data_IF_512643532213
#
_entry.id   IF_512643532213
#
_cell.length_a   1.000
_cell.length_b   1.000
_cell.length_c   1.000
_cell.angle_alpha   90.00
_cell.angle_beta   90.00
_cell.angle_gamma   90.00
#
_symmetry.space_group_name_H-M   'P 1'
#
loop_
_entity.id
_entity.type
_entity.pdbx_description
1 polymer ?
#
# COMPACT_ATOMS: atom_id res chain seq x y z
N UNK A 1 -9.92 32.76 15.65
CA UNK A 1 -9.96 31.22 14.37
C UNK A 1 -8.65 30.69 14.72
N UNK A 2 -9.30 29.41 14.45
CA UNK A 2 -7.97 28.75 14.44
C UNK A 2 -6.99 29.00 13.06
N UNK A 3 -6.37 28.53 13.27
CA UNK A 3 -4.97 28.84 11.98
C UNK A 3 -4.39 27.20 11.43
N UNK A 4 -4.53 26.92 10.02
CA UNK A 4 -4.37 25.62 9.80
C UNK A 4 -2.83 25.40 9.94
N UNK A 5 -2.81 24.16 10.06
CA UNK A 5 -1.39 23.76 10.35
C UNK A 5 -0.55 23.97 9.44
N UNK A 6 -0.49 24.05 7.89
CA UNK A 6 -0.39 24.58 6.80
C UNK A 6 0.50 25.89 6.74
N UNK A 7 -0.11 26.97 7.78
CA UNK A 7 -0.07 28.06 7.52
C UNK A 7 0.61 28.52 8.99
N UNK A 8 0.77 27.56 9.91
CA UNK A 8 1.38 28.12 11.32
C UNK A 8 2.77 28.15 10.82
N UNK A 9 3.46 29.27 11.43
CA UNK A 9 5.02 29.32 11.74
C UNK A 9 5.72 29.49 12.95
N UNK A 10 6.63 28.95 13.54
CA UNK A 10 6.96 29.52 14.73
C UNK A 10 8.71 30.22 14.39
N UNK A 11 9.05 30.95 15.54
CA UNK A 11 10.71 31.97 15.28
C UNK A 11 11.72 30.57 15.45
N UNK A 12 12.62 30.17 15.08
CA UNK A 12 13.81 29.22 15.15
C UNK A 12 15.31 30.42 15.73
N UNK A 13 15.73 30.35 16.35
CA UNK A 13 16.75 30.85 16.47
C UNK A 13 18.16 30.53 16.27
N UNK A 14 18.80 31.04 14.77
CA UNK A 14 19.86 30.28 14.58
C UNK A 14 21.16 31.38 14.92
N UNK A 15 21.57 31.79 16.22
CA UNK A 15 22.45 32.28 16.78
C UNK A 15 22.00 33.60 17.21
N UNK A 16 22.76 34.55 16.56
CA UNK A 16 21.86 36.45 16.77
C UNK A 16 20.61 36.29 16.09
N UNK A 17 20.24 34.95 14.87
CA UNK A 17 19.03 35.64 13.88
C UNK A 17 17.93 34.89 14.17
N UNK A 18 17.12 35.30 14.18
CA UNK A 18 15.26 35.12 14.45
C UNK A 18 14.98 34.42 13.08
N UNK A 19 14.90 33.86 12.75
CA UNK A 19 14.02 33.13 11.41
C UNK A 19 12.67 32.36 11.37
N UNK A 20 11.38 33.24 11.04
CA UNK A 20 10.57 32.61 10.49
C UNK A 20 10.28 31.08 9.72
N UNK A 21 9.96 30.02 10.86
CA UNK A 21 9.88 28.56 9.49
C UNK A 21 8.63 27.96 10.07
N UNK A 22 7.86 27.78 8.97
CA UNK A 22 6.78 26.25 9.02
C UNK A 22 6.61 25.56 10.65
N UNK A 23 5.59 25.20 10.65
CA UNK A 23 5.74 24.51 12.38
C UNK A 23 5.97 23.07 11.79
N UNK A 24 4.95 22.78 10.80
CA UNK A 24 5.29 21.74 10.22
C UNK A 24 6.93 21.63 9.43
N UNK A 25 7.93 21.20 9.96
CA UNK A 25 9.56 21.19 10.02
C UNK A 25 10.11 19.98 10.38
N UNK A 26 11.29 19.39 10.04
CA UNK A 26 11.88 18.56 10.60
C UNK A 26 12.40 18.47 11.55
N UNK A 27 12.77 19.89 12.42
CA UNK A 27 13.13 20.10 13.55
C UNK A 27 12.28 19.63 15.02
N UNK A 28 10.69 19.70 14.23
CA UNK A 28 9.66 19.44 15.36
C UNK A 28 9.59 17.96 15.21
N UNK A 29 10.25 17.09 14.44
CA UNK A 29 10.30 15.52 14.75
C UNK A 29 10.63 15.07 16.30
N UNK A 30 10.10 14.05 17.13
CA UNK A 30 11.09 13.32 18.22
C UNK A 30 12.01 12.47 18.11
N UNK A 31 12.01 12.27 16.66
CA UNK A 31 13.32 11.44 16.42
C UNK A 31 13.03 9.89 17.15
N UNK A 32 11.62 9.49 16.98
CA UNK A 32 11.41 8.26 17.25
C UNK A 32 12.11 7.23 16.37
N UNK A 33 12.05 5.91 17.11
CA UNK A 33 13.08 4.49 16.12
C UNK A 33 12.11 3.46 15.74
N UNK A 34 11.07 3.46 14.27
CA UNK A 34 10.40 2.67 14.00
C UNK A 34 11.05 1.11 13.27
N UNK A 35 10.57 0.54 13.86
CA UNK A 35 11.47 -0.83 12.97
C UNK A 35 10.60 -1.74 11.87
N UNK A 36 10.94 -1.90 10.95
CA UNK A 36 10.36 -2.83 10.59
C UNK A 36 9.27 -3.91 10.70
N UNK A 37 8.12 -3.75 9.62
CA UNK A 37 7.56 -5.01 10.15
C UNK A 37 7.74 -6.27 9.36
N UNK A 38 7.54 -7.83 10.25
CA UNK A 38 7.82 -9.07 9.22
C UNK A 38 7.06 -9.92 9.30
N UNK A 39 6.38 -10.73 8.84
CA UNK A 39 5.68 -11.76 8.28
C UNK A 39 6.00 -12.66 9.56
N UNK A 40 4.83 -13.48 9.89
CA UNK A 40 4.88 -14.25 10.89
C UNK A 40 5.63 -15.60 10.20
N UNK A 41 6.64 -16.23 10.47
CA UNK A 41 7.47 -17.51 9.95
C UNK A 41 6.68 -18.29 9.57
N UNK A 42 6.96 -19.11 8.28
CA UNK A 42 6.51 -20.36 7.71
C UNK A 42 6.39 -21.59 9.00
N UNK A 43 7.84 -21.80 9.34
CA UNK A 43 7.70 -22.75 10.44
C UNK A 43 7.69 -21.95 11.59
N UNK A 44 6.37 -22.80 12.25
CA UNK A 44 5.97 -22.07 13.58
C UNK A 44 6.78 -22.54 14.64
N UNK A 45 7.15 -23.73 14.82
CA UNK A 45 8.31 -25.01 15.54
C UNK A 45 9.41 -24.16 15.84
N UNK A 46 10.05 -23.37 14.88
CA UNK A 46 11.10 -22.27 15.00
C UNK A 46 10.95 -21.44 15.83
N UNK A 47 10.89 -21.65 17.85
CA UNK A 47 10.48 -20.71 18.61
C UNK A 47 11.81 -19.34 18.51
N UNK A 48 13.03 -19.91 18.26
CA UNK A 48 13.38 -18.29 17.98
C UNK A 48 12.96 -17.33 16.82
N UNK A 49 12.35 -17.62 15.78
CA UNK A 49 12.06 -16.84 14.76
C UNK A 49 10.50 -16.46 15.56
N UNK A 50 9.94 -17.35 16.07
CA UNK A 50 8.68 -16.98 16.35
C UNK A 50 8.64 -15.69 17.63
N UNK A 51 9.76 -15.96 18.39
CA UNK A 51 10.15 -14.83 19.56
C UNK A 51 10.67 -13.54 18.89
N UNK A 52 11.41 -13.63 17.88
CA UNK A 52 11.64 -12.45 17.20
C UNK A 52 10.01 -11.67 16.41
N UNK A 53 9.48 -12.44 15.90
CA UNK A 53 8.38 -11.77 15.48
C UNK A 53 7.50 -11.35 16.64
N UNK A 54 7.27 -12.07 17.73
CA UNK A 54 6.74 -11.27 18.79
C UNK A 54 7.07 -10.00 19.54
N UNK A 55 8.50 -10.26 19.89
CA UNK A 55 9.03 -8.68 19.95
C UNK A 55 9.12 -7.81 18.89
N UNK A 56 8.97 -8.06 17.38
CA UNK A 56 9.40 -7.06 16.45
C UNK A 56 7.77 -6.67 16.64
N UNK A 57 6.77 -6.98 16.66
CA UNK A 57 5.24 -6.58 17.00
C UNK A 57 4.85 -6.57 17.90
N UNK A 58 5.47 -6.66 19.33
CA UNK A 58 5.23 -5.51 20.39
C UNK A 58 6.02 -3.92 20.12
N UNK A 59 6.98 -4.00 19.87
CA UNK A 59 7.58 -2.49 19.15
C UNK A 59 6.85 -1.83 18.20
N UNK A 60 6.11 -2.62 17.32
CA UNK A 60 5.48 -1.72 16.33
C UNK A 60 3.98 -1.46 17.14
N UNK A 61 3.60 -2.33 17.42
CA UNK A 61 2.13 -1.98 18.61
C UNK A 61 2.63 -1.08 19.64
N UNK A 62 3.90 -0.58 20.28
CA UNK A 62 3.96 0.66 21.08
C UNK A 62 4.37 1.80 20.02
N UNK A 63 4.63 1.61 19.12
CA UNK A 63 4.92 2.81 18.33
C UNK A 63 4.39 3.51 17.96
N UNK A 64 3.30 2.20 17.19
CA UNK A 64 1.82 3.14 16.77
C UNK A 64 1.23 3.95 17.81
N UNK A 65 0.82 3.37 18.97
CA UNK A 65 0.21 3.73 19.73
C UNK A 65 0.52 4.72 20.39
N UNK A 66 2.12 4.81 20.55
CA UNK A 66 2.56 6.25 21.12
C UNK A 66 3.14 7.06 19.72
N UNK A 67 2.33 6.83 18.39
CA UNK A 67 2.16 8.03 17.16
C UNK A 67 1.09 8.53 17.36
N UNK A 68 -0.77 7.20 17.96
CA UNK A 68 -1.26 7.84 17.37
C UNK A 68 -1.91 8.70 18.75
N UNK A 69 -0.78 8.93 19.80
CA UNK A 69 -1.17 9.51 21.07
C UNK A 69 -0.50 10.94 20.96
N UNK A 70 0.06 11.33 19.53
CA UNK A 70 0.59 12.73 19.58
C UNK A 70 -0.67 13.83 19.10
N UNK A 71 -0.21 14.53 19.35
CA UNK A 71 -0.71 16.17 19.16
C UNK A 71 -0.50 16.01 17.55
N UNK A 72 -1.58 16.63 17.06
CA UNK A 72 -2.04 17.21 15.54
C UNK A 72 -0.29 17.43 15.22
N UNK A 73 0.12 18.30 15.25
CA UNK A 73 1.35 18.77 15.16
C UNK A 73 2.45 17.89 15.26
N UNK A 74 3.06 17.23 16.27
CA UNK A 74 4.34 16.35 16.16
C UNK A 74 3.39 15.01 15.38
N UNK A 75 2.64 14.56 15.26
CA UNK A 75 2.03 13.25 14.08
C UNK A 75 2.61 13.81 13.37
N UNK A 76 2.04 15.32 12.49
CA UNK A 76 2.56 15.76 11.12
C UNK A 76 3.71 15.57 10.79
N UNK A 77 4.64 16.14 11.97
CA UNK A 77 6.10 16.34 11.56
C UNK A 77 6.67 14.86 11.49
N UNK A 78 6.02 14.15 12.23
CA UNK A 78 6.68 12.68 12.55
C UNK A 78 6.74 12.08 11.09
N UNK A 79 5.07 11.97 10.55
CA UNK A 79 5.22 10.99 9.53
C UNK A 79 5.10 11.58 8.62
N UNK A 80 5.48 12.66 8.45
CA UNK A 80 6.35 13.32 6.91
C UNK A 80 7.64 13.82 6.85
N UNK A 81 8.36 12.94 7.97
CA UNK A 81 10.04 13.90 7.64
C UNK A 81 10.48 12.19 8.24
N UNK A 82 9.97 11.49 9.50
CA UNK A 82 10.87 10.16 9.72
C UNK A 82 10.59 9.12 8.65
N UNK A 83 11.92 9.00 8.53
CA UNK A 83 11.77 7.67 7.12
C UNK A 83 11.61 6.11 7.62
N UNK A 84 12.34 5.98 8.91
CA UNK A 84 11.44 4.61 10.06
C UNK A 84 10.41 4.94 10.16
N UNK A 85 9.56 5.69 9.95
CA UNK A 85 8.07 5.26 9.59
C UNK A 85 7.23 5.00 8.43
N UNK A 86 8.28 5.75 7.46
CA UNK A 86 8.06 5.04 5.88
C UNK A 86 8.36 3.33 5.70
N UNK A 87 9.70 3.56 6.43
CA UNK A 87 10.01 2.22 6.14
C UNK A 87 8.97 1.27 7.35
N UNK A 88 8.93 1.18 8.22
CA UNK A 88 7.98 0.43 8.62
C UNK A 88 6.25 0.49 7.87
N UNK A 89 5.98 1.35 7.47
CA UNK A 89 4.43 1.57 6.85
C UNK A 89 4.90 0.73 5.26
N UNK A 90 5.85 0.49 4.36
CA UNK A 90 6.07 -0.09 3.16
C UNK A 90 6.30 -1.53 3.64
N UNK A 91 6.81 -1.93 4.59
CA UNK A 91 7.07 -3.46 5.23
C UNK A 91 5.89 -3.98 5.84
N UNK A 92 4.83 -3.12 6.79
CA UNK A 92 3.67 -3.47 6.93
C UNK A 92 2.54 -3.58 5.99
N UNK A 93 2.49 -3.21 4.93
CA UNK A 93 1.89 -2.58 3.70
C UNK A 93 1.96 -4.23 2.63
N UNK A 94 3.45 -3.89 2.57
CA UNK A 94 3.76 -5.31 1.88
C UNK A 94 3.50 -6.75 2.37
N UNK A 95 4.09 -6.91 3.61
CA UNK A 95 3.94 -8.07 4.24
C UNK A 95 3.33 -8.61 5.20
N UNK A 96 2.27 -7.75 5.06
CA UNK A 96 0.91 -8.28 5.92
C UNK A 96 -0.11 -9.36 5.22
N UNK A 97 -0.80 -10.26 6.26
CA UNK A 97 -1.37 -11.76 6.07
C UNK A 97 -2.80 -10.58 4.71
N UNK A 98 -3.16 -11.01 4.10
CA UNK A 98 -4.26 -10.52 2.91
C UNK A 98 -4.96 -11.94 2.98
N UNK A 99 -6.22 -11.31 2.98
CA UNK A 99 -7.69 -12.19 2.99
C UNK A 99 -7.20 -13.45 1.47
N UNK A 100 -7.11 -13.03 1.06
CA UNK A 100 -6.61 -13.57 -0.64
C UNK A 100 -6.05 -14.84 -0.43
N UNK A 101 -4.46 -14.35 0.23
CA UNK A 101 -3.38 -15.08 0.46
C UNK A 101 -3.58 -16.70 1.64
N UNK A 102 -4.34 -15.96 2.98
CA UNK A 102 -4.61 -16.84 4.05
C UNK A 102 -5.79 -17.82 3.89
N UNK A 103 -5.88 -18.20 3.18
CA UNK A 103 -7.41 -18.74 2.69
C UNK A 103 -6.82 -20.57 3.07
N UNK A 104 -7.24 -20.92 4.49
CA UNK A 104 -6.92 -22.18 5.08
C UNK A 104 -5.54 -22.38 5.89
N UNK A 105 -5.07 -21.14 6.21
CA UNK A 105 -3.85 -21.50 7.28
C UNK A 105 -4.19 -20.12 8.13
N UNK A 106 -4.08 -21.18 9.33
CA UNK A 106 -4.29 -20.33 10.87
C UNK A 106 -3.02 -20.51 11.85
N UNK A 107 -1.97 -20.23 11.27
CA UNK A 107 -0.24 -20.39 11.56
C UNK A 107 -0.49 -19.76 13.43
N UNK A 108 -1.23 -18.58 13.49
CA UNK A 108 -1.66 -17.74 14.58
C UNK A 108 -2.31 -18.72 15.87
N UNK A 109 -2.48 -19.51 15.32
CA UNK A 109 -3.79 -20.12 16.90
C UNK A 109 -2.34 -21.01 17.88
N UNK A 110 -1.42 -21.98 16.74
CA UNK A 110 -0.06 -21.96 17.66
C UNK A 110 0.83 -21.06 18.42
N UNK A 111 0.60 -19.98 18.59
CA UNK A 111 1.61 -19.01 18.99
C UNK A 111 0.48 -18.05 20.15
N UNK A 112 0.67 -17.90 21.46
CA UNK A 112 0.09 -17.69 22.50
C UNK A 112 -0.50 -16.19 22.45
N UNK A 113 -1.57 -15.73 22.38
CA UNK A 113 -1.90 -14.49 21.63
C UNK A 113 -1.51 -13.83 20.61
N UNK A 114 -0.91 -14.87 19.20
CA UNK A 114 -0.29 -14.30 18.27
C UNK A 114 -1.27 -13.55 17.86
N UNK A 115 -2.37 -14.23 17.53
CA UNK A 115 -3.68 -13.37 16.82
C UNK A 115 -4.30 -12.15 17.05
N UNK A 116 -4.12 -12.33 18.27
CA UNK A 116 -4.80 -10.83 19.06
C UNK A 116 -3.11 -9.53 18.93
N UNK A 117 -2.40 -10.04 18.85
CA UNK A 117 -0.85 -9.18 18.61
C UNK A 117 -1.41 -8.88 17.41
N UNK A 118 -1.27 -9.44 16.29
CA UNK A 118 -1.45 -9.42 14.74
C UNK A 118 -2.52 -8.07 14.57
N UNK A 119 -4.10 -8.72 15.30
CA UNK A 119 -4.88 -8.08 15.52
C UNK A 119 -5.22 -6.58 15.80
N UNK A 120 -4.29 -6.41 16.86
CA UNK A 120 -3.89 -5.49 17.33
C UNK A 120 -2.57 -4.18 16.44
N UNK A 121 -1.81 -4.47 16.42
CA UNK A 121 -1.05 -4.21 14.59
C UNK A 121 -1.70 -3.50 14.17
N UNK A 122 -3.03 -4.23 13.46
CA UNK A 122 -3.16 -4.01 12.30
C UNK A 122 -4.37 -3.19 12.09
N UNK A 123 -5.40 -3.21 13.45
CA UNK A 123 -6.03 -1.78 14.17
C UNK A 123 -5.53 -0.58 14.05
N UNK A 124 -4.31 -0.21 14.89
CA UNK A 124 -3.51 0.71 15.34
C UNK A 124 -2.82 1.29 13.86
N UNK A 125 -2.68 0.63 12.79
CA UNK A 125 -1.67 0.39 11.82
C UNK A 125 -3.15 1.64 10.91
N UNK A 126 -4.03 0.60 11.11
CA UNK A 126 -5.36 1.20 10.34
C UNK A 126 -6.00 2.41 10.76
N UNK A 127 -5.79 2.86 12.10
CA UNK A 127 -6.22 4.00 12.47
C UNK A 127 -4.83 5.47 12.43
N UNK A 128 -3.51 4.96 11.86
CA UNK A 128 -2.41 5.77 11.66
C UNK A 128 -3.17 6.01 9.95
N UNK A 129 -3.39 5.33 9.27
CA UNK A 129 -3.90 5.58 8.28
C UNK A 129 -5.13 6.54 7.94
N UNK A 130 -5.86 6.38 8.66
CA UNK A 130 -7.04 6.97 9.12
C UNK A 130 -6.69 8.16 9.39
N UNK A 131 -6.36 8.40 10.26
CA UNK A 131 -5.20 9.99 11.04
C UNK A 131 -4.66 10.30 9.70
N UNK A 132 -3.27 9.57 9.19
CA UNK A 132 -3.11 10.15 7.67
C UNK A 132 -4.21 10.72 6.26
N UNK A 133 -5.17 10.11 5.93
CA UNK A 133 -6.21 10.55 5.68
C UNK A 133 -6.91 11.43 5.70
N UNK A 134 -6.97 12.55 7.13
CA UNK A 134 -8.02 13.17 7.85
C UNK A 134 -7.37 14.60 7.51
N UNK A 135 -8.15 15.40 6.57
CA UNK A 135 -7.31 16.62 6.53
C UNK A 135 -7.60 17.74 8.01
N UNK A 136 -9.05 17.28 8.43
CA UNK A 136 -9.41 18.12 9.79
C UNK A 136 -9.76 17.50 10.45
N UNK A 137 -8.98 16.95 11.93
CA UNK A 137 -9.14 15.95 12.55
C UNK A 137 -9.93 17.02 13.70
N UNK A 138 -10.01 17.95 13.68
CA UNK A 138 -10.49 18.83 14.73
C UNK A 138 -11.19 20.47 14.30
N UNK A 139 -11.92 21.12 14.98
CA UNK A 139 -12.07 22.76 14.96
C UNK A 139 -10.56 23.61 14.56
N UNK A 140 -9.91 23.23 15.71
CA UNK A 140 -8.66 23.82 16.01
C UNK A 140 -7.37 23.27 15.59
N UNK A 141 -7.75 22.01 14.85
CA UNK A 141 -6.06 20.80 14.33
C UNK A 141 -6.68 20.46 12.96
N UNK A 142 -6.12 20.72 11.98
CA UNK A 142 -6.63 20.79 10.52
C UNK A 142 -5.51 21.68 9.51
N UNK A 143 -5.73 21.11 8.71
CA UNK A 143 -5.35 21.83 6.60
C UNK A 143 -5.91 22.35 6.03
N UNK A 144 -5.74 23.31 5.92
CA UNK A 144 -5.74 23.95 4.23
C UNK A 144 -6.18 22.41 3.51
N UNK A 145 -7.64 22.45 2.46
CA UNK A 145 -7.56 21.47 1.33
C UNK A 145 -6.39 21.16 0.59
N UNK A 146 -5.88 22.00 0.00
CA UNK A 146 -4.27 22.60 -0.58
C UNK A 146 -3.38 22.01 0.36
N UNK A 147 -3.00 22.24 1.34
CA UNK A 147 -1.72 22.45 1.82
C UNK A 147 -1.73 20.75 2.32
N UNK A 148 -2.90 20.39 2.68
CA UNK A 148 -3.02 18.87 2.79
C UNK A 148 -2.46 18.04 1.80
N UNK A 149 -3.03 18.69 0.65
CA UNK A 149 -2.97 17.61 -0.64
C UNK A 149 -1.22 17.47 -1.25
N UNK A 150 -0.63 18.97 -0.76
CA UNK A 150 1.17 19.13 -0.65
C UNK A 150 1.32 17.98 0.22
N UNK A 151 1.37 18.12 1.43
CA UNK A 151 1.64 17.26 2.58
C UNK A 151 1.56 15.56 2.24
N UNK A 152 0.50 15.65 1.63
CA UNK A 152 0.46 13.96 1.68
C UNK A 152 1.45 13.30 0.64
N UNK A 153 1.42 14.32 -0.82
CA UNK A 153 1.92 13.83 -1.94
C UNK A 153 3.53 14.31 -2.24
N UNK A 154 4.23 15.70 -1.71
CA UNK A 154 5.64 15.84 -1.61
C UNK A 154 6.21 15.32 -0.77
N UNK A 155 5.40 14.84 -0.01
CA UNK A 155 6.16 13.99 1.23
C UNK A 155 6.41 12.47 1.66
N UNK A 156 5.49 11.82 -0.26
CA UNK A 156 5.08 10.42 -0.09
C UNK A 156 4.63 9.78 0.87
N UNK A 157 3.44 10.35 1.76
CA UNK A 157 2.71 9.55 2.66
C UNK A 157 1.90 8.66 1.75
N UNK A 158 1.30 8.55 0.48
CA UNK A 158 0.43 8.20 -0.25
C UNK A 158 1.26 8.05 -1.82
N UNK A 159 1.27 6.80 -2.19
CA UNK A 159 1.43 6.70 -3.74
C UNK A 159 0.32 5.37 -3.83
N UNK A 160 0.37 5.72 -5.17
CA UNK A 160 -0.75 3.92 -6.03
C UNK A 160 -0.23 2.92 -5.19
N UNK A 161 0.71 2.68 -4.92
CA UNK A 161 0.93 1.12 -4.52
C UNK A 161 0.39 0.89 -2.82
N UNK A 162 0.58 1.95 -2.26
CA UNK A 162 0.31 2.11 -0.80
C UNK A 162 -1.12 1.86 -0.71
N UNK A 163 -1.45 2.82 -1.72
CA UNK A 163 -3.53 2.74 -1.51
C UNK A 163 -4.06 1.61 -2.21
N UNK A 164 -3.34 1.06 -3.17
CA UNK A 164 -3.73 -0.98 -3.35
C UNK A 164 -3.81 -1.64 -2.42
N UNK A 165 -2.59 -1.01 -1.84
CA UNK A 165 -2.02 -2.33 -0.49
C UNK A 165 -2.90 -1.87 0.76
N UNK A 166 -3.50 -0.92 1.21
CA UNK A 166 -4.10 -0.79 2.34
C UNK A 166 -6.01 -1.26 1.95
N UNK A 167 -5.78 -1.05 0.49
CA UNK A 167 -6.95 -1.45 0.07
C UNK A 167 -7.46 -3.09 0.21
N UNK A 168 -6.28 -3.83 -0.10
CA UNK A 168 -6.07 -4.39 -0.20
C UNK A 168 -6.48 -5.49 0.88
N UNK A 169 -5.59 -4.76 2.11
CA UNK A 169 -6.06 -5.51 3.46
C UNK A 169 -7.27 -5.04 4.15
N UNK A 170 -8.16 -3.79 3.96
CA UNK A 170 -8.59 -3.33 4.73
C UNK A 170 -10.08 -3.26 4.42
N UNK A 171 -10.01 -3.54 2.19
CA UNK A 171 -11.98 -3.07 2.24
C UNK A 171 -12.66 -4.40 2.93
N UNK A 172 -12.63 -5.13 3.17
CA UNK A 172 -13.90 -6.17 3.34
C UNK A 172 -14.09 -5.55 4.79
N UNK A 173 -13.28 -5.52 5.16
CA UNK A 173 -14.57 -4.84 6.79
C UNK A 173 -14.91 -3.48 6.77
N UNK A 174 -13.73 -2.43 6.35
CA UNK A 174 -14.15 -1.05 6.54
C UNK A 174 -14.59 -0.10 5.28
N UNK A 175 -14.92 -0.73 4.04
CA UNK A 175 -15.21 -0.17 2.86
C UNK A 175 -15.58 1.01 2.83
N UNK A 176 -16.67 1.62 3.99
CA UNK A 176 -17.05 2.22 3.85
C UNK A 176 -16.25 3.99 4.21
N UNK A 177 -15.89 3.39 5.28
CA UNK A 177 -14.79 4.22 6.05
C UNK A 177 -13.86 4.61 5.37
N UNK A 178 -13.03 2.97 4.56
CA UNK A 178 -12.04 3.41 3.68
C UNK A 178 -11.74 4.00 2.33
N UNK A 179 -13.38 4.43 1.47
CA UNK A 179 -14.16 4.86 0.07
C UNK A 179 -14.19 6.52 0.83
N UNK A 180 -14.38 7.01 2.29
CA UNK A 180 -14.55 8.20 2.36
C UNK A 180 -12.71 8.79 2.47
N UNK A 181 -11.79 7.52 3.28
CA UNK A 181 -10.54 8.05 3.06
C UNK A 181 -9.91 8.15 1.95
N UNK A 182 -9.91 6.91 0.78
CA UNK A 182 -9.22 7.36 -0.09
C UNK A 182 -9.83 8.17 -1.38
N UNK A 183 -11.64 8.91 -0.71
CA UNK A 183 -11.73 9.75 -1.24
C UNK A 183 -11.32 10.86 -1.09
N UNK A 184 -10.71 10.71 0.10
CA UNK A 184 -10.45 12.58 1.00
C UNK A 184 -9.16 13.00 -0.12
N UNK A 185 -8.13 11.49 -0.13
CA UNK A 185 -7.04 11.44 -0.43
C UNK A 185 -6.84 11.86 -1.86
N UNK A 186 -7.56 11.57 -2.94
CA UNK A 186 -7.95 11.85 -4.56
C UNK A 186 -9.01 13.43 -4.59
N UNK A 187 -9.47 13.78 -3.40
CA UNK A 187 -10.01 14.75 -3.62
C UNK A 187 -9.46 15.96 -3.63
N UNK A 188 -8.35 15.76 -2.63
CA UNK A 188 -7.09 16.97 -1.84
C UNK A 188 -6.02 17.40 -2.87
N UNK A 189 -5.75 16.46 -4.09
CA UNK A 189 -4.84 15.75 -4.76
C UNK A 189 -4.91 15.39 -5.97
N UNK A 190 -5.44 15.84 -6.80
CA UNK A 190 -5.14 15.49 -8.45
C UNK A 190 -4.99 14.84 -8.86
N UNK A 191 -3.23 15.41 -8.34
CA UNK A 191 -2.02 14.16 -9.12
C UNK A 191 -2.05 12.85 -8.64
N UNK A 192 -2.79 12.04 -8.16
CA UNK A 192 -2.64 10.92 -7.44
C UNK A 192 -3.98 9.90 -9.19
N UNK A 193 -4.48 10.70 -9.01
CA UNK A 193 -5.54 10.43 -10.71
C UNK A 193 -4.69 10.45 -11.98
N UNK A 194 -3.19 11.16 -12.38
CA UNK A 194 -2.60 11.07 -13.08
C UNK A 194 -1.55 9.97 -12.79
N UNK A 195 -0.95 9.54 -11.56
CA UNK A 195 -0.07 8.50 -11.11
C UNK A 195 -0.96 7.10 -11.07
N UNK A 196 -2.36 7.39 -11.24
CA UNK A 196 -3.10 5.92 -11.60
C UNK A 196 -2.87 5.25 -12.69
N UNK A 197 -3.15 6.43 -13.81
CA UNK A 197 -3.36 6.16 -14.91
C UNK A 197 -1.74 5.53 -15.13
N UNK A 198 -0.93 6.25 -14.76
CA UNK A 198 0.66 5.44 -15.48
C UNK A 198 1.08 4.70 -14.57
N UNK A 199 0.09 3.73 -13.46
CA UNK A 199 0.51 2.93 -12.55
C UNK A 199 -0.33 1.46 -13.52
N UNK A 200 -1.38 1.82 -14.41
CA UNK A 200 -2.03 1.19 -14.84
C UNK A 200 -1.54 0.56 -16.08
N UNK A 201 -0.58 1.78 -16.70
CA UNK A 201 0.20 1.43 -17.70
C UNK A 201 1.52 0.09 -18.06
N UNK A 202 2.24 0.67 -16.15
CA UNK A 202 2.90 -0.26 -15.73
C UNK A 202 2.47 -1.53 -15.75
N UNK A 203 1.30 -1.57 -15.03
CA UNK A 203 0.77 -3.06 -14.97
C UNK A 203 0.27 -3.89 -15.73
N UNK A 204 -0.16 -2.73 -17.29
CA UNK A 204 -0.34 -3.45 -18.52
C UNK A 204 0.88 -4.00 -19.12
N UNK A 205 2.29 -3.20 -18.94
CA UNK A 205 3.45 -4.40 -19.44
C UNK A 205 3.83 -4.74 -18.67
N UNK A 206 3.68 -5.33 -17.35
CA UNK A 206 4.45 -6.11 -16.72
C UNK A 206 3.81 -7.24 -17.26
N UNK A 207 2.40 -6.87 -16.93
CA UNK A 207 1.40 -8.41 -17.49
C UNK A 207 1.53 -8.97 -18.75
N UNK A 208 1.50 -7.85 -19.55
CA UNK A 208 1.99 -8.42 -21.06
C UNK A 208 3.47 -8.89 -21.54
N UNK A 209 4.27 -8.78 -20.81
CA UNK A 209 5.46 -9.28 -20.77
C UNK A 209 5.69 -10.71 -20.06
N UNK A 210 5.08 -10.65 -18.78
CA UNK A 210 4.78 -12.01 -17.91
C UNK A 210 4.46 -12.84 -19.08
N UNK A 211 3.68 -12.86 -19.54
CA UNK A 211 2.59 -13.40 -20.26
C UNK A 211 3.60 -13.73 -21.56
N UNK A 212 3.81 -12.98 -22.75
CA UNK A 212 4.74 -12.88 -23.34
C UNK A 212 5.89 -14.14 -22.93
N UNK A 213 6.65 -14.03 -22.18
CA UNK A 213 7.49 -15.15 -21.99
C UNK A 213 6.97 -16.24 -21.92
N UNK A 214 6.33 -16.63 -20.88
CA UNK A 214 5.25 -18.04 -21.14
C UNK A 214 4.81 -18.47 -21.63
N UNK A 215 4.35 -18.20 -22.70
CA UNK A 215 3.71 -18.61 -24.02
C UNK A 215 4.97 -18.74 -24.89
N UNK A 216 5.83 -17.57 -25.20
CA UNK A 216 7.48 -18.21 -25.54
C UNK A 216 7.81 -19.19 -25.38
N UNK A 217 7.90 -19.50 -24.21
CA UNK A 217 8.78 -20.57 -23.74
C UNK A 217 7.88 -21.94 -23.73
N UNK A 218 6.67 -21.91 -24.19
CA UNK A 218 6.02 -23.28 -24.15
C UNK A 218 5.57 -23.77 -26.05
N UNK A 219 6.92 -23.54 -26.98
CA UNK A 219 7.35 -23.30 -27.91
C UNK A 219 7.61 -25.07 -28.04
N UNK A 220 7.61 -26.37 -29.24
CA UNK A 220 7.68 -27.08 -29.33
C UNK A 220 9.26 -27.57 -28.37
N UNK A 221 9.40 -27.96 -27.24
CA UNK A 221 10.84 -28.40 -26.71
C UNK A 221 10.88 -29.96 -27.02
N UNK A 222 12.39 -30.09 -27.82
CA UNK A 222 12.85 -31.27 -27.36
C UNK A 222 12.57 -31.76 -26.41
N UNK A 223 11.79 -33.28 -26.34
CA UNK A 223 11.81 -34.21 -25.72
C UNK A 223 12.88 -34.62 -24.61
N UNK A 224 13.84 -34.29 -24.64
CA UNK A 224 14.67 -34.45 -23.48
C UNK A 224 15.39 -33.53 -22.01
N UNK A 225 14.68 -32.69 -21.68
CA UNK A 225 14.16 -31.87 -20.68
C UNK A 225 13.07 -31.96 -19.97
N UNK A 226 13.63 -32.32 -18.58
CA UNK A 226 12.42 -33.01 -17.04
C UNK A 226 11.64 -31.47 -17.65
N UNK A 227 10.17 -31.88 -17.17
CA UNK A 227 9.09 -30.81 -17.43
C UNK A 227 8.91 -30.26 -15.95
N UNK A 228 9.42 -30.50 -14.81
CA UNK A 228 8.92 -29.78 -14.06
C UNK A 228 8.92 -28.08 -13.47
N UNK A 229 9.86 -27.43 -14.57
CA UNK A 229 10.03 -25.98 -14.55
C UNK A 229 8.78 -25.40 -14.76
N UNK A 230 7.88 -25.77 -15.87
CA UNK A 230 6.94 -24.85 -16.45
C UNK A 230 5.72 -25.37 -15.76
N UNK A 231 5.62 -26.08 -14.85
CA UNK A 231 4.15 -26.26 -14.05
C UNK A 231 4.22 -25.34 -12.58
N UNK A 232 5.40 -25.14 -12.35
CA UNK A 232 5.86 -23.79 -10.97
C UNK A 232 5.90 -22.50 -11.45
N UNK A 233 6.14 -22.52 -12.94
CA UNK A 233 5.92 -20.93 -13.44
C UNK A 233 4.23 -20.50 -13.93
N UNK A 234 4.00 -21.99 -14.32
CA UNK A 234 2.12 -21.36 -14.91
C UNK A 234 1.24 -21.39 -13.41
N UNK A 235 2.03 -21.72 -12.17
CA UNK A 235 0.94 -21.36 -10.60
C UNK A 235 1.51 -20.39 -10.31
N UNK A 236 2.95 -19.76 -10.44
CA UNK A 236 3.42 -18.05 -9.77
C UNK A 236 2.31 -17.26 -10.88
N UNK A 237 2.36 -17.32 -12.16
CA UNK A 237 1.80 -16.80 -13.23
C UNK A 237 0.49 -16.76 -12.61
N UNK A 238 -0.11 -17.51 -12.28
CA UNK A 238 -1.59 -17.73 -12.21
C UNK A 238 -1.88 -16.99 -10.70
N UNK A 239 -0.81 -17.19 -9.81
CA UNK A 239 -1.15 -16.22 -8.20
C UNK A 239 -0.78 -14.74 -8.61
N UNK A 240 0.29 -14.73 -9.37
CA UNK A 240 0.59 -13.26 -10.05
C UNK A 240 -1.11 -12.80 -10.00
N UNK A 241 -1.49 -12.91 -11.54
CA UNK A 241 -2.86 -12.29 -11.63
C UNK A 241 -3.68 -12.26 -10.86
N UNK A 242 -4.05 -13.60 -9.76
CA UNK A 242 -5.48 -13.89 -9.34
C UNK A 242 -4.73 -12.56 -8.06
N UNK A 243 -3.57 -12.20 -7.29
CA UNK A 243 -3.26 -11.36 -6.44
C UNK A 243 -3.66 -9.80 -6.83
N UNK A 244 -3.18 -9.61 -7.98
CA UNK A 244 -3.22 -8.32 -9.00
C UNK A 244 -5.05 -8.02 -9.27
N UNK A 245 -5.60 -9.21 -9.71
CA UNK A 245 -7.26 -8.84 -9.79
C UNK A 245 -7.77 -8.81 -8.58
N UNK A 246 -7.78 -9.14 -7.37
CA UNK A 246 -8.67 -9.06 -6.27
C UNK A 246 -7.68 -7.92 -6.03
N UNK A 247 -6.54 -7.49 -5.97
CA UNK A 247 -6.08 -6.17 -4.92
C UNK A 247 -6.87 -4.82 -6.25
N UNK A 248 -6.97 -4.80 -7.77
CA UNK A 248 -7.45 -3.89 -8.67
C UNK A 248 -9.28 -3.85 -8.41
N UNK A 249 -9.64 -4.93 -7.88
CA UNK A 249 -10.90 -5.27 -7.76
C UNK A 249 -11.44 -4.93 -6.37
N UNK A 250 -10.48 -5.02 -5.47
CA UNK A 250 -10.28 -4.27 -3.87
C UNK A 250 -10.60 -2.74 -3.77
N UNK A 251 -9.48 -2.00 -4.85
CA UNK A 251 -9.24 -0.58 -5.41
C UNK A 251 -10.41 -0.21 -5.72
N UNK A 252 -11.04 -0.89 -6.60
CA UNK A 252 -12.17 -0.05 -7.27
C UNK A 252 -13.72 -0.19 -6.81
N UNK A 253 -13.99 -1.21 -5.68
CA UNK A 253 -14.78 -1.31 -4.78
C UNK A 253 -14.89 0.05 -3.83
N UNK A 254 -13.56 0.12 -3.70
CA UNK A 254 -13.35 1.24 -2.84
C UNK A 254 -13.56 2.94 -3.50
N UNK A 255 -12.86 2.88 -4.86
CA UNK A 255 -13.06 3.84 -5.22
C UNK A 255 -13.68 3.94 -6.40
N UNK A 256 -14.85 3.80 -6.72
CA UNK A 256 -15.39 3.67 -7.82
C UNK A 256 -15.18 4.45 -8.94
N UNK A 257 -14.35 5.91 -8.27
CA UNK A 257 -14.68 6.73 -9.97
C UNK A 257 -13.00 6.74 -10.40
N UNK A 258 -12.61 5.73 -9.61
CA UNK A 258 -11.09 5.58 -10.60
C UNK A 258 -11.58 4.50 -11.83
N UNK A 259 -12.37 4.10 -11.62
CA UNK A 259 -13.29 2.97 -12.98
C UNK A 259 -12.75 3.90 -14.57
N UNK A 260 -13.15 5.07 -14.31
CA UNK A 260 -12.98 6.20 -15.63
C UNK A 260 -11.45 5.92 -16.09
N UNK A 261 -10.52 6.22 -14.83
CA UNK A 261 -9.12 6.17 -15.27
C UNK A 261 -9.09 4.34 -15.97
N UNK A 262 -9.58 3.73 -15.13
CA UNK A 262 -9.24 2.56 -15.85
C UNK A 262 -9.53 1.74 -17.12
N UNK A 263 -11.48 2.57 -17.39
CA UNK A 263 -11.36 2.49 -18.99
C UNK A 263 -10.87 3.44 -19.96
N UNK A 264 -10.21 4.56 -19.58
CA UNK A 264 -9.67 5.67 -20.42
C UNK A 264 -8.07 4.73 -21.00
N UNK A 265 -7.36 4.02 -19.98
CA UNK A 265 -6.16 3.18 -20.39
C UNK A 265 -6.90 1.73 -20.90
N UNK A 266 -7.76 1.39 -21.21
CA UNK A 266 -8.07 0.49 -21.75
C UNK A 266 -7.69 -0.84 -21.13
N UNK A 267 -7.89 -0.97 -19.41
CA UNK A 267 -7.20 -2.01 -18.85
C UNK A 267 -8.01 -2.97 -18.65
N UNK A 268 -7.58 -4.22 -19.57
CA UNK A 268 -8.58 -5.48 -19.43
C UNK A 268 -7.55 -6.41 -19.28
N UNK A 269 -8.03 -7.50 -17.90
CA UNK A 269 -7.35 -8.71 -17.75
C UNK A 269 -7.35 -10.15 -18.48
N UNK A 270 -8.09 -9.15 -19.30
CA UNK A 270 -8.66 -10.26 -20.58
C UNK A 270 -8.05 -10.16 -22.03
N UNK A 271 -6.87 -8.86 -22.13
CA UNK A 271 -6.40 -8.67 -23.66
C UNK A 271 -5.33 -9.79 -23.47
N UNK A 272 -5.02 -10.89 -23.32
CA UNK A 272 -4.85 -12.02 -23.43
C UNK A 272 -5.33 -13.66 -24.84
N UNK A 273 -6.68 -12.91 -25.10
CA UNK A 273 -7.81 -13.74 -26.29
C UNK A 273 -7.47 -12.74 -27.07
N UNK A 274 -7.35 -11.71 -27.86
CA UNK A 274 -7.19 -11.24 -29.23
C UNK A 274 -6.13 -11.44 -29.38
N UNK A 275 -4.93 -11.49 -28.97
CA UNK A 275 -3.83 -11.38 -29.69
C UNK A 275 -3.84 -13.02 -30.83
N UNK A 276 -4.40 -13.88 -29.96
CA UNK A 276 -4.41 -14.97 -31.04
C UNK A 276 -6.11 -15.76 -31.61
N UNK A 277 -6.81 -14.97 -31.76
CA UNK A 277 -7.84 -14.89 -32.24
C UNK A 277 -7.68 -13.84 -33.78
N UNK A 278 -6.72 -12.96 -33.84
CA UNK A 278 -6.68 -12.33 -35.13
C UNK A 278 -5.59 -12.95 -35.71
N UNK A 279 -4.45 -13.20 -35.18
CA UNK A 279 -3.47 -14.36 -35.72
C UNK A 279 -4.24 -15.62 -36.78
N UNK A 280 -5.35 -16.35 -35.99
CA UNK A 280 -5.77 -17.84 -36.29
C UNK A 280 -7.24 -17.18 -37.66
N UNK A 281 -7.09 -16.25 -37.60
CA UNK A 281 -8.15 -15.97 -38.36
C UNK A 281 -7.63 -16.14 -39.38
N UNK A 282 -6.35 -14.96 -39.89
CA UNK A 282 -5.66 -14.10 -40.92
C UNK A 282 -5.22 -15.62 -41.49
N UNK A 283 -4.43 -16.83 -40.98
CA UNK A 283 -4.22 -17.89 -41.42
C UNK A 283 -5.46 -18.79 -42.07
N UNK A 284 -6.61 -18.75 -41.38
CA UNK A 284 -8.11 -19.81 -42.10
C UNK A 284 -8.56 -19.49 -43.17
N UNK A 285 -8.68 -17.84 -43.52
CA UNK A 285 -9.26 -16.96 -44.89
C UNK A 285 -8.25 -17.36 -45.83
N UNK A 286 -7.18 -17.03 -45.90
CA UNK A 286 -6.09 -17.85 -46.93
C UNK A 286 -6.14 -18.88 -48.22
N UNK A 287 -7.04 -19.67 -47.62
CA UNK A 287 -7.34 -20.79 -48.76
C UNK A 287 -8.55 -20.65 -50.06
#
# INVERSE_FOLDING_TARGET
>A
MSIALDQQFKIEKKGIMEERVPVLHPSGMEHHYFVTYISLPSDVEDGAAVEQWIERMTFIQEDLSWLLQQNHTKFWCEVAFNKDFHSMLDSYLRYAPRPQRCIGIDNYSSIENGKVLEDSVSQLMFMCILRLSTHKESAENFFTPEGFGHVIYDNYIFDIPRLFDICSLYAINNKELLSKMIGNIFKQQEGYTRDLSDAIKSIKDVVTKRMKVFLTQTGPKKLNTTATSSSQELIDLLYYILDLSCTVNRFLSVNPQSKITFFQEDFHLTQVCSVRMKSDYEDVLSF
#
